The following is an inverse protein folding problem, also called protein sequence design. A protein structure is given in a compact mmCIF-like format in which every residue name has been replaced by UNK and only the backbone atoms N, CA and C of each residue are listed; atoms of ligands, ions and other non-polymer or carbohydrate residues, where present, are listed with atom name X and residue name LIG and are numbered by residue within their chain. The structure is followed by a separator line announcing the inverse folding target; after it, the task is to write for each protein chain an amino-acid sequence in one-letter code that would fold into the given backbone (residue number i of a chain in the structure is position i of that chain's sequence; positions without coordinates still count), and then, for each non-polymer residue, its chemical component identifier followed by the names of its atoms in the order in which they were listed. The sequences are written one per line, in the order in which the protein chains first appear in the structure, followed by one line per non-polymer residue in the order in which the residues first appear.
data_IF_287590031419
#
_entry.id   IF_287590031419
#
_cell.length_a   1.000
_cell.length_b   1.000
_cell.length_c   1.000
_cell.angle_alpha   90.00
_cell.angle_beta   90.00
_cell.angle_gamma   90.00
#
_symmetry.space_group_name_H-M   'P 1'
#
loop_
_entity.id
_entity.type
_entity.pdbx_description
1 polymer ?
#
# COMPACT_ATOMS: atom_id res chain seq x y z
N UNK A 1 3.41 -12.82 -12.23
CA UNK A 1 4.05 -12.59 -11.29
C UNK A 1 5.01 -13.56 -10.82
N UNK A 2 6.12 -12.85 -10.60
CA UNK A 2 7.45 -13.51 -9.71
C UNK A 2 8.04 -12.78 -8.47
N UNK A 3 8.10 -13.65 -7.35
CA UNK A 3 9.01 -12.93 -6.26
C UNK A 3 9.58 -14.24 -5.40
N UNK A 4 10.45 -13.39 -4.73
CA UNK A 4 11.62 -13.94 -3.99
C UNK A 4 11.63 -13.53 -2.39
N UNK A 5 10.72 -13.74 -1.36
CA UNK A 5 10.59 -13.77 -0.16
C UNK A 5 11.61 -13.92 0.88
N UNK A 6 12.32 -12.98 1.49
CA UNK A 6 13.59 -13.00 2.37
C UNK A 6 13.06 -13.02 4.22
N UNK A 7 13.85 -13.11 4.49
CA UNK A 7 13.59 -12.51 6.11
C UNK A 7 14.91 -11.97 6.59
N UNK A 8 13.82 -10.87 7.11
CA UNK A 8 15.05 -9.48 7.43
C UNK A 8 15.23 -9.39 8.94
N UNK A 9 16.10 -8.18 9.38
CA UNK A 9 15.71 -8.16 10.39
C UNK A 9 14.94 -6.74 10.99
N UNK A 10 13.67 -7.11 11.30
CA UNK A 10 12.93 -6.09 11.51
C UNK A 10 11.91 -6.43 12.35
N UNK A 11 11.34 -5.73 12.83
CA UNK A 11 10.12 -6.06 14.10
C UNK A 11 8.81 -6.54 13.48
N UNK A 12 8.51 -5.57 12.91
CA UNK A 12 7.32 -5.59 12.07
C UNK A 12 7.36 -5.00 10.40
N UNK A 13 6.43 -5.73 9.84
CA UNK A 13 5.74 -5.05 8.44
C UNK A 13 6.81 -5.86 7.11
N UNK A 14 6.44 -5.91 6.19
CA UNK A 14 7.00 -6.16 4.51
C UNK A 14 7.37 -5.13 3.75
N UNK A 15 8.64 -4.92 3.44
CA UNK A 15 8.91 -3.76 2.26
C UNK A 15 9.28 -4.83 1.52
N UNK A 16 8.71 -3.98 0.10
CA UNK A 16 8.31 -5.06 -1.08
C UNK A 16 8.79 -3.86 -2.46
N UNK A 17 10.02 -4.06 -2.95
CA UNK A 17 10.29 -3.87 -4.51
C UNK A 17 9.20 -3.81 -5.50
N UNK A 18 8.79 -3.36 -6.40
CA UNK A 18 7.76 -3.10 -7.24
C UNK A 18 8.03 -2.86 -8.37
N UNK A 19 8.05 -3.77 -9.42
CA UNK A 19 7.70 -3.40 -11.00
C UNK A 19 6.94 -3.87 -11.57
N UNK A 20 6.31 -2.93 -12.31
CA UNK A 20 5.10 -3.31 -12.87
C UNK A 20 5.40 -2.69 -14.38
N UNK A 21 4.58 -3.66 -15.37
CA UNK A 21 4.41 -3.18 -16.54
C UNK A 21 2.61 -3.01 -16.66
N UNK A 22 2.32 -1.99 -17.67
CA UNK A 22 0.90 -1.40 -17.66
C UNK A 22 1.24 -1.50 -19.08
N UNK A 23 -0.51 -2.00 -19.30
CA UNK A 23 -1.09 -1.80 -21.22
C UNK A 23 -0.63 -0.67 -21.75
N UNK A 24 -0.90 0.65 -20.91
CA UNK A 24 -0.98 1.76 -21.36
C UNK A 24 0.49 2.40 -20.43
N UNK A 25 1.59 3.29 -21.08
CA UNK A 25 2.20 4.42 -20.47
C UNK A 25 1.27 5.22 -19.69
N UNK A 26 1.94 4.74 -17.90
CA UNK A 26 1.17 5.91 -17.20
C UNK A 26 2.52 6.70 -16.39
N UNK A 27 2.19 7.62 -16.44
CA UNK A 27 2.83 8.85 -15.78
C UNK A 27 2.87 8.49 -14.15
N UNK A 28 4.64 8.25 -13.54
CA UNK A 28 4.42 8.41 -11.74
C UNK A 28 3.54 9.49 -11.38
N UNK A 29 3.46 10.49 -11.49
CA UNK A 29 2.53 11.59 -10.85
C UNK A 29 0.89 10.75 -10.51
N UNK A 30 0.58 10.48 -12.14
CA UNK A 30 -0.99 10.12 -12.30
C UNK A 30 -1.08 8.72 -11.70
N UNK A 31 -0.07 8.14 -11.05
CA UNK A 31 -0.36 6.22 -10.52
C UNK A 31 -0.44 7.49 -8.88
N UNK A 32 0.07 8.31 -8.07
CA UNK A 32 0.37 8.38 -6.94
C UNK A 32 -1.13 9.49 -7.19
N UNK A 33 -1.80 9.87 -8.08
CA UNK A 33 -2.85 10.77 -7.62
C UNK A 33 -3.92 9.57 -7.89
N UNK A 34 -4.32 8.41 -8.31
CA UNK A 34 -4.65 7.22 -8.73
C UNK A 34 -5.31 6.93 -7.40
N UNK A 35 -4.08 6.37 -6.32
CA UNK A 35 -4.00 5.70 -5.36
C UNK A 35 -4.60 6.83 -4.19
N UNK A 36 -4.03 8.22 -4.18
CA UNK A 36 -4.54 9.48 -3.52
C UNK A 36 -6.05 9.39 -3.95
N UNK A 37 -6.94 9.47 -5.33
CA UNK A 37 -8.32 9.36 -5.55
C UNK A 37 -9.30 7.89 -4.75
N UNK A 38 -8.61 6.58 -4.63
CA UNK A 38 -9.03 5.70 -3.69
C UNK A 38 -9.27 5.49 -2.56
N UNK A 39 -8.19 6.20 -1.76
CA UNK A 39 -8.31 6.89 -0.50
C UNK A 39 -9.44 8.06 -0.21
N UNK A 40 -10.46 8.42 -1.21
CA UNK A 40 -11.19 8.89 -1.13
C UNK A 40 -12.45 8.48 -1.38
N UNK A 41 -12.29 7.32 -2.10
CA UNK A 41 -13.55 6.18 -3.31
C UNK A 41 -13.65 5.22 -2.29
N UNK A 42 -13.10 4.52 -1.72
CA UNK A 42 -12.67 3.25 -0.78
C UNK A 42 -14.45 3.47 -0.18
N UNK A 43 -14.74 1.91 -0.37
CA UNK A 43 -16.09 1.52 0.42
C UNK A 43 -15.53 1.28 1.67
N UNK A 44 -14.65 1.29 1.98
CA UNK A 44 -14.28 0.83 3.55
C UNK A 44 -13.46 2.46 4.06
N UNK A 45 -13.92 3.43 3.82
CA UNK A 45 -14.16 4.76 4.44
C UNK A 45 -15.27 4.85 5.18
N UNK A 46 -15.16 5.11 6.90
CA UNK A 46 -15.50 5.77 7.65
C UNK A 46 -16.08 4.26 8.47
N UNK A 47 -15.79 3.47 8.33
CA UNK A 47 -15.97 1.71 8.86
C UNK A 47 -14.52 2.05 10.52
N UNK A 48 -15.21 1.17 11.50
CA UNK A 48 -14.32 2.08 12.90
C UNK A 48 -12.96 0.84 12.54
N UNK A 49 -12.76 0.38 12.02
CA UNK A 49 -11.17 -0.33 11.97
C UNK A 49 -10.45 0.46 11.03
N UNK A 50 -11.00 1.50 9.92
CA UNK A 50 -10.37 1.94 8.63
C UNK A 50 -9.67 2.81 9.05
N UNK A 51 -8.35 3.11 8.63
CA UNK A 51 -7.30 4.33 8.65
C UNK A 51 -8.33 5.78 7.71
N UNK A 52 -7.65 6.62 8.34
CA UNK A 52 -7.84 7.81 7.42
C UNK A 52 -7.44 7.74 6.29
N UNK A 53 -6.59 7.27 5.90
CA UNK A 53 -5.61 6.83 4.30
C UNK A 53 -5.19 5.64 4.06
N UNK A 54 -5.55 5.08 3.18
CA UNK A 54 -5.09 3.48 2.76
C UNK A 54 -3.47 3.64 2.59
N UNK A 55 -3.03 4.43 1.49
CA UNK A 55 -1.93 5.07 1.26
C UNK A 55 -1.96 6.35 1.37
N UNK A 56 0.11 6.16 1.61
CA UNK A 56 0.95 7.51 2.19
C UNK A 56 1.91 7.85 1.05
N UNK A 57 2.30 8.35 0.31
CA UNK A 57 3.18 8.50 -0.62
C UNK A 57 4.33 9.66 -0.04
N UNK A 58 5.66 9.49 0.00
CA UNK A 58 7.25 9.66 0.61
C UNK A 58 7.65 10.03 -0.84
N UNK A 59 7.95 11.76 -1.19
CA UNK A 59 8.59 12.27 -1.59
C UNK A 59 10.10 11.99 -1.32
N UNK A 60 10.79 11.59 0.29
CA UNK A 60 12.18 11.21 0.54
C UNK A 60 12.76 9.96 0.23
N UNK A 61 13.85 10.16 -0.74
CA UNK A 61 13.97 8.50 -1.10
C UNK A 61 14.75 7.83 -0.57
N UNK A 62 15.06 8.39 0.74
CA UNK A 62 15.04 7.10 1.96
C UNK A 62 13.94 6.52 2.48
N UNK A 63 12.99 6.57 1.98
CA UNK A 63 11.43 6.53 2.50
C UNK A 63 10.40 5.31 1.26
N UNK A 64 9.79 4.22 1.79
CA UNK A 64 9.71 3.82 3.14
C UNK A 64 10.47 2.93 4.10
N UNK A 65 10.24 3.27 5.43
CA UNK A 65 11.53 2.40 6.26
C UNK A 65 10.55 1.75 7.08
N UNK A 66 11.40 0.48 7.37
CA UNK A 66 10.23 -0.17 8.35
C UNK A 66 9.58 0.28 10.08
N UNK A 67 11.18 0.83 10.44
CA UNK A 67 10.81 1.43 11.93
C UNK A 67 9.83 3.00 11.52
N UNK A 68 9.90 3.47 10.83
CA UNK A 68 9.25 4.67 10.81
C UNK A 68 7.74 4.42 9.70
N UNK A 69 7.24 3.69 9.18
CA UNK A 69 6.14 3.63 8.74
C UNK A 69 4.95 2.73 9.61
N UNK A 70 5.85 1.92 10.23
CA UNK A 70 5.18 0.20 11.09
C UNK A 70 3.99 0.92 12.10
N UNK A 71 3.81 2.34 12.52
CA UNK A 71 2.45 2.74 13.06
C UNK A 71 1.92 3.82 12.45
N UNK A 72 2.36 3.91 11.09
CA UNK A 72 1.67 4.70 10.15
C UNK A 72 -0.02 4.48 9.77
N UNK A 73 -0.79 5.13 10.71
CA UNK A 73 -2.35 4.77 10.13
C UNK A 73 -2.82 3.87 11.34
N UNK A 74 -1.81 3.74 12.73
CA UNK A 74 -1.96 2.56 13.44
C UNK A 74 -1.81 1.32 13.01
N UNK A 75 -0.60 1.41 11.80
CA UNK A 75 -0.39 0.58 11.14
C UNK A 75 -1.08 -0.19 10.20
N UNK A 76 -2.12 0.38 9.55
CA UNK A 76 -3.37 0.55 8.75
C UNK A 76 -2.76 0.95 7.38
N UNK A 77 -2.37 1.78 7.40
CA UNK A 77 -1.61 2.59 5.89
C UNK A 77 -0.85 1.97 5.41
N UNK A 78 -0.65 1.65 3.76
CA UNK A 78 0.44 1.08 3.04
C UNK A 78 1.03 2.34 2.74
N UNK A 79 2.44 2.61 3.06
CA UNK A 79 3.33 3.66 2.98
C UNK A 79 4.36 3.28 0.95
N UNK A 80 4.15 4.68 0.43
CA UNK A 80 4.50 4.29 -0.81
C UNK A 80 5.62 5.24 -1.20
N UNK A 81 7.06 4.68 -1.58
CA UNK A 81 8.31 6.09 -1.77
C UNK A 81 9.07 5.78 -3.45
N UNK A 82 9.54 6.69 -3.74
CA UNK A 82 10.00 6.35 -5.04
C UNK A 82 9.88 5.92 -6.30
N UNK A 83 8.09 6.16 -6.16
CA UNK A 83 7.58 5.81 -7.52
C UNK A 83 8.40 6.36 -8.71
N UNK A 84 8.76 6.15 -9.30
CA UNK A 84 9.42 6.22 -10.88
C UNK A 84 8.96 5.43 -11.94
N UNK A 85 9.56 5.86 -13.42
CA UNK A 85 9.55 5.36 -14.49
C UNK A 85 10.61 4.11 -14.34
N UNK A 86 10.04 2.63 -15.27
CA UNK A 86 11.34 1.60 -14.66
C UNK A 86 11.31 1.55 -16.58
N UNK A 87 12.44 1.37 -16.81
CA UNK A 87 13.40 1.58 -18.50
C UNK A 87 13.43 -0.04 -18.77
N UNK A 88 13.22 -0.96 -18.17
CA UNK A 88 12.91 -2.50 -18.78
C UNK A 88 12.50 -2.79 -19.56
N UNK A 89 11.11 -1.63 -19.41
CA UNK A 89 9.47 -2.25 -19.63
C UNK A 89 8.84 -1.03 -20.39
N UNK A 90 8.36 -1.53 -22.05
CA UNK A 90 8.15 -0.54 -22.49
C UNK A 90 6.92 0.92 -21.47
N UNK A 91 6.17 0.26 -20.87
CA UNK A 91 4.97 0.88 -20.05
C UNK A 91 5.20 0.88 -18.43
N UNK A 92 6.57 0.72 -17.80
CA UNK A 92 6.99 0.04 -16.86
C UNK A 92 6.90 1.09 -15.81
N UNK A 93 6.96 0.98 -14.06
CA UNK A 93 6.58 1.42 -13.04
C UNK A 93 6.95 0.70 -12.35
N UNK A 94 8.00 1.35 -11.07
CA UNK A 94 8.78 1.11 -10.19
C UNK A 94 8.46 1.62 -8.81
N UNK A 95 8.18 1.21 -7.85
CA UNK A 95 8.17 1.84 -6.45
C UNK A 95 8.59 1.04 -4.87
N UNK A 96 8.56 1.40 -4.09
CA UNK A 96 8.68 0.65 -3.02
C UNK A 96 7.54 1.02 -2.07
N UNK A 97 7.26 -0.20 -1.00
CA UNK A 97 6.45 0.26 -0.64
C UNK A 97 6.77 -0.67 0.93
N UNK A 98 5.85 -0.03 1.66
CA UNK A 98 5.58 -0.90 2.98
C UNK A 98 3.99 -1.02 3.45
N UNK A 99 4.23 -2.14 4.05
CA UNK A 99 2.79 -2.48 4.79
C UNK A 99 2.42 -3.63 5.96
N UNK A 100 2.24 -3.28 7.12
CA UNK A 100 2.08 -3.85 8.21
C UNK A 100 1.28 -5.06 8.46
N UNK A 101 2.31 -6.54 8.30
CA UNK A 101 1.61 -7.86 8.44
C UNK A 101 0.72 -8.15 9.12
N UNK A 102 0.91 -7.77 10.51
CA UNK A 102 0.13 -8.27 11.60
C UNK A 102 -0.93 -7.50 11.85
N UNK A 103 -1.32 -5.98 11.20
CA UNK A 103 -2.45 -5.05 11.54
C UNK A 103 -3.14 -5.55 10.11
N UNK A 104 -2.43 -4.58 9.02
CA UNK A 104 -3.15 -4.31 7.89
C UNK A 104 -3.55 -5.75 7.17
N UNK A 105 -2.30 -6.62 7.27
CA UNK A 105 -2.29 -8.24 6.53
C UNK A 105 -2.83 -8.87 7.07
N UNK A 106 -3.15 -9.06 8.45
CA UNK A 106 -3.56 -9.79 9.34
C UNK A 106 -4.57 -9.67 9.84
N UNK A 107 -4.74 -8.89 11.31
CA UNK A 107 -5.84 -8.84 12.20
C UNK A 107 -6.86 -7.89 11.94
N UNK A 108 -6.53 -6.56 11.65
CA UNK A 108 -7.25 -5.59 11.88
C UNK A 108 -7.72 -5.38 10.40
N UNK A 109 -7.01 -6.09 9.17
CA UNK A 109 -7.53 -6.24 7.47
C UNK A 109 -8.62 -6.95 7.95
N UNK A 110 -8.61 -8.08 8.58
CA UNK A 110 -9.57 -9.13 8.82
C UNK A 110 -10.88 -8.64 9.33
N UNK A 111 -10.98 -7.94 10.60
CA UNK A 111 -11.95 -6.73 11.17
C UNK A 111 -12.38 -6.00 10.09
N UNK A 112 -11.71 -5.30 9.73
CA UNK A 112 -12.14 -4.27 8.41
C UNK A 112 -12.45 -5.17 7.24
N UNK A 113 -12.76 -6.35 6.85
CA UNK A 113 -13.54 -6.81 5.49
C UNK A 113 -14.59 -7.48 6.14
N UNK A 114 -14.22 -7.69 7.55
CA UNK A 114 -15.86 -8.00 8.24
C UNK A 114 -17.17 -7.46 7.90
N UNK A 115 -16.86 -5.72 8.59
CA UNK A 115 -17.14 -4.38 8.61
C UNK A 115 -17.95 -4.15 7.15
N UNK A 116 -16.90 -4.08 6.58
CA UNK A 116 -17.18 -4.06 5.00
C UNK A 116 -18.48 -5.18 4.05
N UNK A 117 -17.83 -6.16 5.28
CA UNK A 117 -18.84 -6.99 4.65
C UNK A 117 -20.75 -7.01 5.01
N UNK A 118 -20.53 -6.74 6.18
CA UNK A 118 -21.95 -6.34 7.16
C UNK A 118 -22.47 -4.84 6.61
N UNK A 119 -21.65 -4.05 6.34
CA UNK A 119 -22.10 -2.55 5.59
C UNK A 119 -22.50 -3.00 4.46
N UNK A 120 -22.16 -3.80 3.69
CA UNK A 120 -23.25 -4.34 1.95
C UNK A 120 -24.15 -5.52 2.28
N UNK A 121 -24.71 -5.91 3.41
CA UNK A 121 -25.20 -6.50 3.66
C UNK A 121 -25.28 -8.50 3.06
N UNK A 122 -23.83 -8.53 3.38
CA UNK A 122 -22.97 -9.80 2.64
C UNK A 122 -23.42 -11.01 3.90
N UNK A 123 -23.10 -10.52 5.07
CA UNK A 123 -23.07 -11.60 6.74
C UNK A 123 -23.67 -10.51 6.95
#
# INVERSE_FOLDING_TARGET
ISCTCTRVPVIDGHTESVFVETTKEIDPEKAKETYNQSNKDSSVIGLPSAPKDYYAFHEDPTRPQPRMERTVGDGMTTTIGRVEKEELFDNGLKYMLFSHNKKMGSAKGAVLLAEMLYKKDKI
#
